data_IF_580523821232
#
_entry.id   IF_580523821232
#
_cell.length_a   1.000
_cell.length_b   1.000
_cell.length_c   1.000
_cell.angle_alpha   90.00
_cell.angle_beta   90.00
_cell.angle_gamma   90.00
#
_symmetry.space_group_name_H-M   'P 1'
#
loop_
_entity.id
_entity.type
_entity.pdbx_description
1 polymer ?
#
# COMPACT_ATOMS: atom_id res chain seq x y z
N UNK A 1 -8.27 6.27 28.40
CA UNK A 1 -8.47 5.85 26.94
C UNK A 1 -8.67 6.82 26.15
N UNK A 2 -7.02 6.94 25.01
CA UNK A 2 -6.65 7.73 24.30
C UNK A 2 -7.12 6.86 23.01
N UNK A 3 -8.21 7.82 22.46
CA UNK A 3 -8.57 7.75 21.11
C UNK A 3 -8.20 8.43 19.96
N UNK A 4 -7.52 8.64 19.67
CA UNK A 4 -7.00 10.04 18.81
C UNK A 4 -5.61 9.30 18.11
N UNK A 5 -5.80 8.51 16.94
CA UNK A 5 -4.98 8.62 15.97
C UNK A 5 -6.38 8.64 14.80
N UNK A 6 -7.04 8.70 13.85
CA UNK A 6 -7.34 8.83 12.52
C UNK A 6 -6.30 9.16 11.71
N UNK A 7 -5.34 8.71 11.84
CA UNK A 7 -4.61 8.72 10.42
C UNK A 7 -4.74 8.17 9.86
N UNK A 8 -5.52 8.26 8.54
CA UNK A 8 -5.44 7.91 7.73
C UNK A 8 -4.26 6.47 7.47
N UNK A 9 -4.79 4.70 7.85
CA UNK A 9 -3.42 4.09 7.59
C UNK A 9 -3.41 3.36 6.59
N UNK A 10 -2.78 4.30 5.85
CA UNK A 10 -2.22 3.88 4.28
C UNK A 10 -0.92 3.17 4.84
N UNK A 11 -1.27 1.94 4.37
CA UNK A 11 -0.12 1.10 4.69
C UNK A 11 0.18 0.34 3.51
N UNK A 12 1.52 -0.16 3.17
CA UNK A 12 1.83 -0.37 2.05
C UNK A 12 2.24 -2.17 2.24
N UNK A 13 1.20 -2.20 0.81
CA UNK A 13 0.53 -3.77 0.45
C UNK A 13 1.74 -4.58 0.58
N UNK A 14 2.67 -4.31 0.29
CA UNK A 14 4.30 -5.05 -0.02
C UNK A 14 5.22 -5.37 1.42
N UNK A 15 4.91 -4.50 1.85
CA UNK A 15 6.01 -4.83 3.48
C UNK A 15 4.99 -4.27 4.46
N UNK A 16 3.70 -3.99 4.35
CA UNK A 16 2.66 -3.99 5.76
C UNK A 16 3.30 -2.57 6.40
N UNK A 17 4.03 -1.56 6.39
CA UNK A 17 4.42 -0.07 6.83
C UNK A 17 3.73 0.89 6.44
N UNK A 18 3.76 2.08 7.19
CA UNK A 18 2.94 3.00 7.52
C UNK A 18 3.45 4.33 6.56
N UNK A 19 2.69 4.09 6.05
CA UNK A 19 3.56 5.43 4.62
C UNK A 19 2.51 6.63 5.09
N UNK A 20 1.35 6.35 6.32
CA UNK A 20 1.68 7.65 6.51
C UNK A 20 2.15 9.12 6.39
N UNK A 21 2.25 10.06 5.74
CA UNK A 21 3.44 11.19 5.49
C UNK A 21 4.61 11.13 5.00
N UNK A 22 4.76 9.87 4.05
CA UNK A 22 5.84 9.41 3.24
C UNK A 22 5.34 10.06 2.10
N UNK A 23 6.74 9.75 1.15
CA UNK A 23 6.19 9.60 -0.26
C UNK A 23 5.80 8.38 -0.65
N UNK A 24 4.33 7.85 -0.39
CA UNK A 24 3.95 6.59 -0.62
C UNK A 24 3.66 6.90 -2.82
N UNK A 25 3.66 5.85 -3.35
CA UNK A 25 2.63 5.69 -4.54
C UNK A 25 0.96 5.36 -4.41
N UNK A 26 0.36 5.99 -4.91
CA UNK A 26 -1.05 5.45 -5.10
C UNK A 26 -1.21 4.88 -6.61
N UNK A 27 -1.32 3.63 -6.46
CA UNK A 27 -2.28 3.62 -8.13
C UNK A 27 -3.28 2.61 -8.13
N UNK A 28 -3.95 2.52 -9.22
CA UNK A 28 -5.18 1.46 -9.28
C UNK A 28 -4.56 0.14 -9.44
N UNK A 29 -5.32 -1.37 -8.84
CA UNK A 29 -5.12 -2.63 -9.61
C UNK A 29 -5.36 -2.76 -10.93
N UNK A 30 -4.43 -3.37 -11.68
CA UNK A 30 -5.00 -3.91 -13.07
C UNK A 30 -6.04 -4.47 -13.07
N UNK A 31 -6.05 -4.95 -12.05
CA UNK A 31 -7.29 -6.48 -12.33
C UNK A 31 -8.44 -5.87 -11.39
N UNK A 32 -8.62 -5.53 -10.45
CA UNK A 32 -9.88 -5.26 -9.70
C UNK A 32 -10.40 -3.72 -9.61
N UNK A 33 -9.25 -2.98 -9.75
CA UNK A 33 -9.24 -1.20 -10.06
C UNK A 33 -9.12 -0.38 -8.46
N UNK A 34 -8.88 -1.64 -7.47
CA UNK A 34 -8.61 -1.39 -5.66
C UNK A 34 -7.80 -0.11 -5.60
N UNK A 35 -7.73 0.79 -4.68
CA UNK A 35 -6.67 1.67 -4.49
C UNK A 35 -5.62 1.27 -3.93
N UNK A 36 -4.56 0.70 -4.79
CA UNK A 36 -3.19 0.13 -3.70
C UNK A 36 -2.57 1.35 -3.64
N UNK A 37 -1.86 1.28 -2.39
CA UNK A 37 -0.41 2.21 -2.09
C UNK A 37 0.75 1.75 -1.65
N UNK A 38 1.83 2.07 -2.27
CA UNK A 38 3.29 0.99 -2.13
C UNK A 38 4.52 2.29 -1.70
N UNK A 39 5.29 1.96 -0.75
CA UNK A 39 6.08 2.67 -0.30
C UNK A 39 7.50 2.77 -1.48
N UNK A 40 8.10 3.95 -1.34
CA UNK A 40 8.95 3.82 -2.70
C UNK A 40 10.34 2.52 -2.32
N UNK A 41 10.37 2.42 -0.79
CA UNK A 41 11.36 1.19 -1.32
C UNK A 41 11.21 -0.27 -2.25
N UNK A 42 9.74 -0.68 -1.67
CA UNK A 42 9.14 -1.53 -2.33
C UNK A 42 9.43 -1.62 -4.07
N UNK A 43 8.57 -0.54 -4.65
CA UNK A 43 8.80 0.05 -5.90
C UNK A 43 10.47 0.36 -6.15
N UNK A 44 10.92 0.55 -5.61
CA UNK A 44 12.50 0.51 -5.87
C UNK A 44 13.08 -0.65 -6.57
N UNK A 45 12.33 -1.81 -5.73
CA UNK A 45 12.82 -2.63 -5.27
C UNK A 45 11.92 -3.77 -6.04
N UNK A 46 11.22 -3.74 -7.05
CA UNK A 46 10.27 -3.99 -7.50
C UNK A 46 9.40 -5.41 -6.74
N UNK A 47 9.40 -5.55 -5.82
CA UNK A 47 8.39 -6.35 -4.40
C UNK A 47 7.54 -6.35 -5.28
N UNK A 48 7.17 -8.12 -4.92
CA UNK A 48 5.98 -8.72 -5.07
C UNK A 48 5.34 -8.08 -4.28
N UNK A 49 3.87 -7.44 -4.66
CA UNK A 49 2.73 -6.99 -4.15
C UNK A 49 1.48 -8.11 -4.28
N UNK A 50 0.89 -8.41 -3.19
CA UNK A 50 -0.29 -9.18 -3.10
C UNK A 50 -1.43 -8.20 -3.45
N UNK A 51 -2.20 -7.68 -4.06
CA UNK A 51 -4.02 -6.43 -4.09
C UNK A 51 -4.57 -7.77 -2.81
N UNK A 52 -5.13 -7.13 -1.93
CA UNK A 52 -5.72 -7.35 -0.83
C UNK A 52 -7.40 -7.49 -1.24
N UNK A 53 -7.63 -7.17 -2.50
CA UNK A 53 -9.29 -7.28 -2.67
C UNK A 53 -9.16 -8.75 -3.92
N UNK A 54 -8.69 -8.65 -4.52
CA UNK A 54 -8.79 -9.88 -5.70
C UNK A 54 -7.40 -10.95 -5.79
N UNK A 55 -6.56 -10.45 -4.97
CA UNK A 55 -5.55 -11.61 -4.69
C UNK A 55 -4.14 -11.66 -5.51
N UNK A 56 -4.35 -10.32 -6.78
CA UNK A 56 -3.51 -10.14 -7.69
C UNK A 56 -1.77 -10.11 -7.09
N UNK A 57 -1.10 -10.86 -7.80
CA UNK A 57 0.30 -10.83 -7.56
C UNK A 57 1.55 -10.36 -8.78
N UNK A 58 1.64 -9.00 -8.05
CA UNK A 58 2.40 -8.23 -9.61
C UNK A 58 3.54 -7.52 -8.51
N UNK A 59 4.88 -7.10 -9.63
CA UNK A 59 5.68 -6.43 -9.32
C UNK A 59 6.01 -5.16 -8.56
#
# INVERSE_FOLDING_TARGET
MSTTDDHESRSCVSCGINIAGTNAAAFKCPDCGVQIYRCAKCRKQSNLYECPDCGFTGP
#
